data_IF_020831366279
#
_entry.id   IF_020831366279
#
_cell.length_a   1.000
_cell.length_b   1.000
_cell.length_c   1.000
_cell.angle_alpha   90.00
_cell.angle_beta   90.00
_cell.angle_gamma   90.00
#
_symmetry.space_group_name_H-M   'P 1'
#
loop_
_entity.id
_entity.type
_entity.pdbx_description
1 polymer ?
#
# COMPACT_ATOMS: atom_id res chain seq x y z
N UNK A 1 -5.10 -9.66 5.63
CA UNK A 1 -4.37 -8.72 5.20
C UNK A 1 -3.88 -7.31 6.03
N UNK A 2 -2.60 -7.11 6.52
CA UNK A 2 -2.18 -6.22 7.60
C UNK A 2 -1.96 -4.99 7.16
N UNK A 3 -2.05 -3.83 7.37
CA UNK A 3 -1.30 -2.56 6.80
C UNK A 3 -0.61 -2.29 7.87
N UNK A 4 0.61 -1.97 7.67
CA UNK A 4 1.51 -0.97 8.57
C UNK A 4 1.88 0.57 8.42
N UNK A 5 1.78 1.42 8.74
CA UNK A 5 2.76 2.86 8.45
C UNK A 5 3.51 2.76 9.00
N UNK A 6 4.88 3.03 8.91
CA UNK A 6 5.73 4.07 9.52
C UNK A 6 6.71 5.49 9.46
N UNK A 7 6.96 6.02 10.00
CA UNK A 7 7.60 6.97 10.03
C UNK A 7 9.02 6.93 10.09
N UNK A 8 9.83 7.25 9.10
CA UNK A 8 11.66 6.73 9.36
C UNK A 8 12.60 7.97 8.84
N UNK A 9 13.52 7.77 9.11
CA UNK A 9 14.10 8.88 8.81
C UNK A 9 14.60 9.19 6.93
N UNK A 10 14.63 9.62 6.60
CA UNK A 10 14.83 9.92 4.69
C UNK A 10 16.30 9.78 4.66
N UNK A 11 17.29 8.81 4.87
CA UNK A 11 18.45 8.81 4.62
C UNK A 11 18.79 7.02 3.95
N UNK A 12 20.06 7.24 3.23
CA UNK A 12 20.43 6.00 2.81
C UNK A 12 20.68 5.11 3.27
N UNK A 13 19.92 3.92 2.94
CA UNK A 13 19.70 2.74 3.73
C UNK A 13 18.80 2.32 4.62
N UNK A 14 18.09 3.60 5.42
CA UNK A 14 17.13 3.00 6.01
C UNK A 14 15.95 2.23 5.85
N UNK A 15 15.33 2.56 4.16
CA UNK A 15 14.55 1.46 3.74
C UNK A 15 15.20 0.14 3.92
N UNK A 16 16.62 -0.13 3.63
CA UNK A 16 17.41 -2.01 3.02
C UNK A 16 17.11 -1.92 4.73
N UNK A 17 16.89 -1.27 5.93
CA UNK A 17 17.21 -2.29 7.07
C UNK A 17 15.71 -2.12 7.70
N UNK A 18 14.40 -1.47 7.20
CA UNK A 18 13.67 -1.80 7.56
C UNK A 18 13.02 -3.38 6.85
N UNK A 19 13.18 -3.58 5.32
CA UNK A 19 13.19 -4.53 4.38
C UNK A 19 14.15 -6.02 4.80
N UNK A 20 15.11 -5.66 5.22
CA UNK A 20 15.94 -6.57 5.77
C UNK A 20 15.46 -7.37 7.12
N UNK A 21 14.72 -6.62 8.04
CA UNK A 21 14.17 -7.18 9.25
C UNK A 21 13.41 -8.04 8.84
N UNK A 22 12.30 -7.63 7.47
CA UNK A 22 10.99 -8.87 7.22
C UNK A 22 11.95 -9.64 6.04
N UNK A 23 12.80 -9.90 5.64
CA UNK A 23 13.05 -11.04 4.88
C UNK A 23 14.07 -11.89 5.84
N UNK A 24 14.64 -11.09 6.71
CA UNK A 24 15.46 -12.42 7.76
C UNK A 24 14.39 -13.24 8.39
N UNK A 25 12.99 -12.53 8.88
CA UNK A 25 12.19 -13.54 9.42
C UNK A 25 11.09 -14.49 8.31
N UNK A 26 11.32 -14.34 7.32
CA UNK A 26 10.56 -14.55 6.40
C UNK A 26 9.67 -14.11 6.04
N UNK A 27 9.00 -13.67 6.70
CA UNK A 27 7.89 -12.77 6.10
C UNK A 27 7.79 -11.89 4.65
N UNK A 28 6.69 -11.98 4.07
CA UNK A 28 6.27 -11.77 2.55
C UNK A 28 6.00 -10.01 2.46
N UNK A 29 6.55 -9.39 1.91
CA UNK A 29 5.88 -7.78 2.01
C UNK A 29 5.28 -7.75 0.59
N UNK A 30 4.07 -7.64 0.45
CA UNK A 30 2.97 -7.60 -0.41
C UNK A 30 2.71 -6.71 -1.40
N UNK A 31 2.67 -5.53 -0.56
CA UNK A 31 3.07 -4.47 -1.35
C UNK A 31 3.91 -3.37 -0.01
N UNK A 32 4.49 -2.09 -0.87
CA UNK A 32 5.12 -1.40 -0.06
C UNK A 32 4.87 0.30 -1.11
N UNK A 33 4.86 0.83 -0.40
CA UNK A 33 4.72 2.41 -0.90
C UNK A 33 5.64 3.52 0.12
N UNK A 34 6.84 4.45 -0.59
CA UNK A 34 7.43 5.19 0.39
C UNK A 34 7.38 6.55 -0.21
N UNK A 35 7.04 7.63 0.50
CA UNK A 35 7.74 8.67 -0.07
C UNK A 35 8.07 9.84 0.79
N UNK A 36 8.67 10.60 0.56
CA UNK A 36 9.24 11.56 1.77
C UNK A 36 7.97 12.54 2.25
N UNK A 37 8.12 12.88 3.59
CA UNK A 37 6.76 14.24 4.17
C UNK A 37 7.12 15.56 3.33
N UNK A 38 6.18 16.21 4.03
CA UNK A 38 6.52 17.77 3.86
C UNK A 38 7.70 17.92 5.10
N UNK A 39 8.26 16.98 5.86
CA UNK A 39 9.50 17.38 6.25
C UNK A 39 10.62 16.28 5.09
N UNK A 40 11.25 16.66 4.72
CA UNK A 40 12.51 16.17 3.89
C UNK A 40 13.31 15.17 4.67
N UNK A 41 13.42 15.62 5.73
CA UNK A 41 14.13 14.87 6.72
C UNK A 41 13.41 13.43 6.92
N UNK A 42 12.09 13.42 6.69
CA UNK A 42 11.41 12.07 7.08
C UNK A 42 10.95 11.44 6.02
N UNK A 43 10.65 10.01 5.63
CA UNK A 43 9.73 9.54 4.62
C UNK A 43 8.79 8.44 5.51
N UNK A 44 7.78 8.53 4.98
CA UNK A 44 6.52 7.51 4.76
C UNK A 44 5.90 6.44 4.40
N UNK A 45 6.33 5.38 5.15
CA UNK A 45 5.99 3.86 4.25
C UNK A 45 4.64 3.39 4.82
N UNK A 46 4.03 3.02 3.62
CA UNK A 46 3.26 1.77 3.97
C UNK A 46 3.62 0.63 3.11
N UNK A 47 3.07 -0.02 4.38
CA UNK A 47 3.41 -1.93 3.61
C UNK A 47 2.06 -2.56 3.74
N UNK A 48 2.19 -3.56 2.97
CA UNK A 48 1.19 -4.54 3.14
C UNK A 48 1.86 -5.99 3.56
N UNK A 49 1.01 -6.91 4.31
CA UNK A 49 1.58 -8.21 4.98
C UNK A 49 0.77 -8.97 4.44
N UNK A 50 0.41 -10.31 3.68
CA UNK A 50 -0.72 -10.54 3.85
C UNK A 50 -0.69 -12.07 4.49
N UNK A 51 0.26 -12.58 5.32
CA UNK A 51 0.88 -13.70 5.92
C UNK A 51 -0.86 -13.62 7.34
N UNK A 52 -1.82 -14.50 7.16
CA UNK A 52 -2.38 -15.05 8.33
C UNK A 52 -1.47 -15.86 9.26
N UNK A 53 -2.13 -15.02 10.39
CA UNK A 53 -1.14 -15.35 11.47
C UNK A 53 0.13 -14.93 11.91
N UNK A 54 0.64 -14.14 10.75
CA UNK A 54 1.96 -13.18 11.61
C UNK A 54 1.64 -11.98 12.54
N UNK A 55 2.22 -12.66 13.66
CA UNK A 55 2.20 -11.88 15.03
C UNK A 55 2.16 -10.41 14.65
N UNK A 56 1.64 -9.66 14.15
CA UNK A 56 1.99 -8.15 14.26
C UNK A 56 2.38 -7.21 15.30
N UNK A 57 1.57 -7.84 16.31
CA UNK A 57 2.70 -7.06 17.29
C UNK A 57 3.84 -7.40 17.53
N UNK A 58 4.78 -8.20 17.26
CA UNK A 58 5.86 -8.69 17.21
C UNK A 58 6.72 -7.69 16.13
N UNK A 59 6.25 -7.67 15.05
CA UNK A 59 6.64 -7.74 13.79
C UNK A 59 6.82 -5.85 14.63
N UNK A 60 5.84 -5.00 14.74
CA UNK A 60 5.33 -3.45 15.46
C UNK A 60 7.22 -3.60 16.31
N UNK A 61 6.91 -4.42 17.46
CA UNK A 61 8.46 -4.19 18.21
C UNK A 61 9.67 -4.52 17.97
N UNK A 62 9.60 -5.17 16.47
CA UNK A 62 11.41 -5.13 16.17
C UNK A 62 11.40 -3.67 15.41
N UNK A 63 10.41 -3.52 14.39
CA UNK A 63 10.33 -2.57 13.73
C UNK A 63 10.71 -0.70 14.71
N UNK A 64 10.37 -0.76 15.56
CA UNK A 64 10.69 0.26 16.86
C UNK A 64 12.40 -0.24 17.13
N UNK A 65 12.81 -1.06 17.27
CA UNK A 65 13.81 -1.18 17.57
C UNK A 65 15.11 -0.74 16.33
N UNK A 66 14.46 -0.56 15.31
CA UNK A 66 15.64 0.30 14.45
C UNK A 66 15.26 1.43 14.25
N UNK A 67 16.83 1.81 14.30
CA UNK A 67 17.67 3.26 14.78
C UNK A 67 16.40 4.35 13.48
N UNK A 68 16.75 3.75 12.41
CA UNK A 68 15.73 5.06 11.52
C UNK A 68 14.44 5.07 11.77
N UNK A 69 13.94 4.24 12.41
CA UNK A 69 12.01 3.97 12.46
C UNK A 69 12.21 5.09 13.91
N UNK A 70 11.06 6.26 13.14
CA UNK A 70 10.60 7.67 14.41
C UNK A 70 8.78 6.32 14.92
N UNK A 71 8.40 6.13 13.73
CA UNK A 71 7.06 6.14 14.69
C UNK A 71 6.52 4.96 13.70
N UNK A 72 5.72 3.85 14.38
CA UNK A 72 4.97 2.69 13.41
C UNK A 72 3.52 2.56 13.52
N UNK A 73 2.70 2.85 12.98
CA UNK A 73 1.25 2.32 12.93
C UNK A 73 0.88 1.21 12.94
N UNK A 74 -0.12 0.79 13.25
CA UNK A 74 -1.18 -0.56 12.58
C UNK A 74 -2.36 -0.08 12.29
N UNK A 75 -2.21 -0.13 10.82
CA UNK A 75 -3.83 0.52 10.35
C UNK A 75 -4.64 -0.45 10.22
N UNK A 76 -4.80 -1.75 10.27
CA UNK A 76 -5.45 -2.93 10.55
C UNK A 76 -6.27 -2.77 12.07
N UNK A 77 -5.59 -2.35 12.80
CA UNK A 77 -6.42 -2.31 14.01
C UNK A 77 -7.16 -0.43 14.21
N UNK A 78 -6.77 0.37 13.62
CA UNK A 78 -6.81 1.34 13.64
C UNK A 78 -8.22 1.95 12.83
N UNK A 79 -9.01 2.89 12.59
CA UNK A 79 -10.19 3.35 11.70
C UNK A 79 -9.30 4.28 10.44
N UNK A 80 -8.59 3.82 10.07
CA UNK A 80 -7.68 4.06 8.62
C UNK A 80 -8.36 4.25 7.38
N UNK A 81 -8.27 5.34 6.54
CA UNK A 81 -8.16 4.78 5.00
C UNK A 81 -7.15 4.61 3.74
N UNK A 82 -7.73 3.70 3.31
CA UNK A 82 -6.56 2.73 2.38
C UNK A 82 -6.95 3.60 0.51
N UNK A 83 -6.27 3.89 0.46
CA UNK A 83 -6.00 4.05 -1.07
C UNK A 83 -5.23 3.01 -2.27
N UNK A 84 -5.41 2.73 -3.06
CA UNK A 84 -4.34 2.75 -4.52
C UNK A 84 -4.91 2.46 -5.52
N UNK A 85 -3.63 3.12 -5.92
CA UNK A 85 -3.57 3.63 -7.95
C UNK A 85 -3.08 2.01 -8.63
N UNK A 86 -3.87 1.82 -9.19
CA UNK A 86 -3.89 1.23 -10.98
C UNK A 86 -3.97 1.36 -11.89
N UNK A 87 -3.14 1.34 -12.57
CA UNK A 87 -2.95 1.44 -14.31
C UNK A 87 -2.74 0.16 -14.86
N UNK A 88 -4.36 -0.34 -15.44
CA UNK A 88 -4.36 -1.89 -16.07
C UNK A 88 -4.22 -1.57 -17.37
N UNK A 89 -4.19 -2.34 -18.49
CA UNK A 89 -3.71 -2.51 -19.89
C UNK A 89 -4.08 -3.83 -20.24
N UNK A 90 -5.54 -3.64 -20.74
CA UNK A 90 -6.40 -5.13 -21.51
C UNK A 90 -6.65 -5.39 -22.91
N UNK A 91 -6.02 -6.27 -23.52
CA UNK A 91 -7.02 -6.47 -24.97
C UNK A 91 -7.92 -6.46 -24.88
N UNK A 92 -8.94 -5.34 -24.83
CA UNK A 92 -10.18 -4.95 -25.11
C UNK A 92 -10.35 -4.12 -25.39
N UNK A 93 -11.45 -4.17 -26.09
CA UNK A 93 -12.05 -2.69 -26.60
C UNK A 93 -12.52 -1.57 -25.50
N UNK A 94 -12.52 -0.13 -25.58
CA UNK A 94 -12.99 0.82 -24.44
C UNK A 94 -14.44 -0.06 -24.04
N UNK A 95 -15.25 0.27 -24.91
CA UNK A 95 -16.86 -0.76 -24.40
C UNK A 95 -16.91 -1.73 -23.73
N UNK A 96 -15.72 -2.26 -23.92
CA UNK A 96 -15.61 -3.61 -23.40
C UNK A 96 -15.75 -3.62 -21.44
N UNK A 97 -14.42 -2.87 -21.72
CA UNK A 97 -13.42 -2.24 -20.15
C UNK A 97 -14.66 -1.35 -19.57
N UNK A 98 -15.54 -0.51 -20.09
CA UNK A 98 -16.45 0.29 -19.65
C UNK A 98 -17.61 -0.33 -19.19
N UNK A 99 -18.20 -1.83 -19.71
CA UNK A 99 -19.22 -2.79 -18.77
C UNK A 99 -19.01 -3.13 -18.21
N UNK A 100 -17.18 -3.90 -18.26
CA UNK A 100 -16.73 -4.60 -16.72
C UNK A 100 -16.97 -3.48 -15.71
N UNK A 101 -16.10 -1.92 -15.61
CA UNK A 101 -16.56 -1.77 -14.43
C UNK A 101 -17.16 -0.66 -13.89
N UNK A 102 -18.50 -0.99 -14.81
CA UNK A 102 -19.41 -0.06 -14.29
C UNK A 102 -20.43 -0.81 -13.02
N UNK A 103 -19.84 -1.93 -12.79
CA UNK A 103 -20.03 -2.37 -11.35
C UNK A 103 -19.19 -2.37 -9.84
N UNK A 104 -18.52 -1.44 -10.31
CA UNK A 104 -17.15 -1.22 -9.47
C UNK A 104 -17.11 0.20 -8.94
N UNK A 105 -17.30 0.66 -7.45
CA UNK A 105 -17.24 1.91 -7.24
C UNK A 105 -15.96 2.72 -6.35
N UNK A 106 -15.21 2.54 -7.52
CA UNK A 106 -13.62 3.09 -7.93
C UNK A 106 -13.65 4.49 -8.84
N UNK A 107 -12.80 5.33 -8.44
CA UNK A 107 -12.85 6.62 -9.43
C UNK A 107 -11.85 5.60 -10.44
N UNK A 108 -12.46 6.23 -12.04
CA UNK A 108 -11.48 5.56 -12.91
C UNK A 108 -11.38 6.68 -14.37
N UNK A 109 -10.12 6.22 -14.73
CA UNK A 109 -10.72 6.80 -16.16
C UNK A 109 -9.73 6.26 -17.05
N UNK A 110 -10.21 6.21 -18.39
CA UNK A 110 -9.23 5.93 -19.77
C UNK A 110 -8.52 6.68 -19.90
N UNK A 111 -7.06 5.98 -19.74
CA UNK A 111 -5.66 6.85 -20.63
C UNK A 111 -5.66 7.02 -22.08
N UNK A 112 -5.38 5.64 -22.69
CA UNK A 112 -5.54 5.64 -24.22
C UNK A 112 -6.27 4.13 -24.58
N UNK A 113 -6.41 4.03 -25.57
CA UNK A 113 -7.23 3.25 -26.27
C UNK A 113 -7.30 3.14 -27.85
N UNK A 114 -7.27 2.19 -28.07
CA UNK A 114 -7.38 1.60 -29.52
C UNK A 114 -8.62 0.36 -29.66
N UNK A 115 -8.47 0.06 -30.95
CA UNK A 115 -10.11 -1.28 -31.20
C UNK A 115 -9.23 -2.41 -30.45
N UNK A 116 -8.06 -2.85 -30.27
CA UNK A 116 -7.99 -3.90 -29.51
C UNK A 116 -7.29 -3.71 -28.09
N UNK A 117 -6.97 -2.69 -27.71
CA UNK A 117 -6.73 -2.70 -26.09
C UNK A 117 -7.18 -1.16 -25.35
N UNK A 118 -7.33 -0.76 -24.45
CA UNK A 118 -7.59 -0.43 -23.78
C UNK A 118 -6.44 0.03 -22.10
N UNK A 119 -6.18 1.05 -22.19
CA UNK A 119 -4.92 1.45 -20.95
C UNK A 119 -6.27 1.96 -20.01
N UNK A 120 -6.24 2.20 -18.60
CA UNK A 120 -7.20 2.83 -17.64
C UNK A 120 -6.47 2.79 -16.40
N UNK A 121 -7.18 3.77 -15.58
CA UNK A 121 -6.37 4.22 -14.05
C UNK A 121 -7.88 3.40 -13.63
N UNK A 122 -7.54 3.13 -12.09
CA UNK A 122 -8.20 3.00 -11.26
C UNK A 122 -7.78 3.34 -9.73
N UNK A 123 -8.61 4.19 -9.15
CA UNK A 123 -8.04 4.75 -7.12
C UNK A 123 -9.52 4.58 -6.81
N UNK A 124 -9.26 3.14 -5.69
CA UNK A 124 -10.22 2.85 -5.33
C UNK A 124 -9.63 2.45 -3.41
N UNK A 125 -10.56 1.59 -2.76
CA UNK A 125 -9.53 0.89 -1.54
C UNK A 125 -9.31 -0.22 -2.78
N UNK A 126 -7.87 -0.84 -1.75
CA UNK A 126 -7.30 -2.34 -2.12
C UNK A 126 -8.22 -3.12 -2.42
N UNK A 127 -8.84 -3.85 -1.78
CA UNK A 127 -9.78 -4.73 -1.93
C UNK A 127 -10.56 -4.60 -3.43
N UNK A 128 -11.20 -3.75 -3.54
CA UNK A 128 -11.74 -2.93 -4.50
C UNK A 128 -11.03 -4.02 -5.98
N UNK A 129 -9.85 -3.01 -6.21
CA UNK A 129 -9.02 -3.48 -6.80
C UNK A 129 -8.70 -4.78 -7.04
N UNK A 130 -8.58 -5.48 -5.72
CA UNK A 130 -7.68 -6.87 -6.06
C UNK A 130 -8.98 -7.93 -6.35
N UNK A 131 -10.10 -7.51 -6.23
CA UNK A 131 -11.49 -8.03 -6.71
C UNK A 131 -11.35 -7.89 -7.94
N UNK A 132 -11.67 -6.82 -9.14
CA UNK A 132 -11.59 -6.40 -10.24
C UNK A 132 -10.36 -7.12 -10.86
N UNK A 133 -9.54 -7.56 -10.22
CA UNK A 133 -7.76 -7.82 -10.64
C UNK A 133 -8.08 -9.83 -10.94
N UNK A 134 -8.55 -10.17 -9.63
CA UNK A 134 -9.29 -11.42 -9.87
C UNK A 134 -10.60 -12.03 -10.41
N UNK A 135 -10.98 -11.14 -10.46
CA UNK A 135 -12.34 -11.23 -11.92
C UNK A 135 -11.80 -11.57 -13.01
N UNK A 136 -10.54 -11.17 -13.28
CA UNK A 136 -10.43 -11.09 -14.84
C UNK A 136 -9.54 -12.59 -15.18
N UNK A 137 -9.18 -13.01 -16.26
CA UNK A 137 -8.59 -14.12 -16.91
C UNK A 137 -7.39 -13.68 -17.62
N UNK A 138 -6.24 -14.69 -16.98
CA UNK A 138 -4.71 -14.06 -16.95
C UNK A 138 -4.73 -13.38 -18.74
N UNK A 139 -4.87 -14.18 -19.20
CA UNK A 139 -5.03 -14.08 -21.04
C UNK A 139 -5.17 -12.77 -21.24
N UNK A 140 -6.62 -11.61 -20.62
CA UNK A 140 -7.22 -10.48 -20.75
C UNK A 140 -6.16 -9.56 -20.77
N UNK A 141 -5.46 -10.09 -19.53
CA UNK A 141 -4.03 -8.58 -19.66
C UNK A 141 -2.99 -8.37 -20.36
N UNK A 142 -2.87 -7.47 -20.63
CA UNK A 142 -1.43 -6.72 -21.06
C UNK A 142 -0.74 -6.03 -20.38
N UNK A 143 -0.79 -5.98 -19.50
CA UNK A 143 0.08 -5.21 -18.08
C UNK A 143 -0.51 -4.72 -17.31
N UNK A 144 0.09 -4.36 -15.97
CA UNK A 144 -0.76 -3.91 -14.61
C UNK A 144 0.50 -3.35 -13.98
N UNK A 145 -0.28 -2.45 -13.30
CA UNK A 145 0.80 -1.57 -12.64
C UNK A 145 0.12 -1.18 -11.37
N UNK A 146 0.90 -0.85 -10.13
CA UNK A 146 0.10 -0.49 -8.78
C UNK A 146 1.03 0.32 -8.00
N UNK A 147 0.65 1.08 -7.08
CA UNK A 147 1.37 2.10 -6.30
C UNK A 147 1.27 1.30 -5.12
N UNK A 148 0.99 -0.13 -4.63
CA UNK A 148 1.25 -0.97 -3.31
C UNK A 148 -0.27 0.13 -2.33
N UNK A 149 -0.32 -0.24 -1.22
CA UNK A 149 -1.75 0.95 -0.50
C UNK A 149 -0.82 1.88 0.18
N UNK A 150 -1.40 2.68 -0.17
CA UNK A 150 -1.60 4.37 0.68
C UNK A 150 -2.39 4.14 2.15
N UNK A 151 -2.20 4.40 3.21
CA UNK A 151 -2.63 4.40 4.42
C UNK A 151 -2.61 5.34 5.33
N UNK A 152 -3.66 5.40 5.65
CA UNK A 152 -3.43 6.76 7.17
C UNK A 152 -5.19 6.51 8.16
N UNK A 153 -4.70 6.90 9.25
CA UNK A 153 -5.61 7.16 10.17
C UNK A 153 -6.66 8.12 9.80
N UNK A 154 -8.19 8.20 10.31
CA UNK A 154 -8.78 9.16 9.75
C UNK A 154 -8.84 10.00 11.43
N UNK A 155 -9.61 11.05 11.18
CA UNK A 155 -9.88 12.38 12.35
C UNK A 155 -8.14 12.57 12.27
N UNK A 156 -8.02 13.55 13.44
CA UNK A 156 -6.88 14.52 14.28
C UNK A 156 -5.38 13.81 14.17
N UNK A 157 -5.46 12.49 14.82
CA UNK A 157 -4.24 11.50 14.61
C UNK A 157 -3.35 11.74 13.63
N UNK A 158 -1.72 11.54 13.90
CA UNK A 158 -1.14 11.53 12.55
C UNK A 158 0.09 10.92 12.96
N UNK A 159 1.02 10.14 11.83
CA UNK A 159 2.04 10.02 12.62
C UNK A 159 3.14 10.69 12.95
N UNK A 160 3.22 12.42 12.98
CA UNK A 160 3.92 12.90 12.69
C UNK A 160 3.42 13.86 14.05
N UNK A 161 2.46 13.90 14.69
CA UNK A 161 1.98 14.60 15.82
C UNK A 161 1.85 13.90 17.15
N UNK A 162 2.13 12.19 17.08
CA UNK A 162 2.28 11.57 18.39
C UNK A 162 3.79 11.57 18.82
N UNK A 163 3.66 12.98 19.66
CA UNK A 163 5.44 13.24 20.45
C UNK A 163 4.66 12.22 22.22
N UNK A 164 4.38 10.99 21.45
CA UNK A 164 4.18 10.13 22.93
C UNK A 164 5.49 9.02 22.34
N UNK A 165 6.67 9.28 23.12
CA UNK A 165 7.54 8.48 23.31
C UNK A 165 7.16 6.69 22.81
N UNK A 166 8.19 6.34 22.22
CA UNK A 166 8.85 5.28 22.07
C UNK A 166 8.22 4.60 23.02
N UNK A 167 7.01 3.88 22.72
CA UNK A 167 6.16 3.01 23.58
C UNK A 167 7.23 1.89 24.34
N UNK A 168 7.86 2.52 25.93
CA UNK A 168 9.05 1.44 26.59
C UNK A 168 7.99 -0.22 26.26
N UNK A 169 7.76 -0.93 25.65
CA UNK A 169 7.89 -2.04 25.57
C UNK A 169 8.32 -2.93 26.55
N UNK A 170 8.15 -3.09 27.78
CA UNK A 170 9.03 -3.63 28.89
C UNK A 170 8.99 -5.22 28.75
#
# INVERSE_FOLDING_TARGET
MNHIALLMENQPGALSRVIGLFSQRGYNIDSLSVAPTQDETLSRLTMTIAEEGADINQILKQLYKLVDVVMVQNLSEADALTLELAIIKLNKAKTEVEDLLKDYEFEREILDEKDSYTVFKVLGDTHEIEKLLSGLKKEEFLEVTRSGTLGMTKGNESLATNDQTKISYD
#
